data_IF_985336362893
#
_entry.id   IF_985336362893
#
_cell.length_a   1.000
_cell.length_b   1.000
_cell.length_c   1.000
_cell.angle_alpha   90.00
_cell.angle_beta   90.00
_cell.angle_gamma   90.00
#
_symmetry.space_group_name_H-M   'P 1'
#
loop_
_entity.id
_entity.type
_entity.pdbx_description
1 polymer ?
#
# COMPACT_ATOMS: atom_id res chain seq x y z
N UNK A 1 7.46 -5.88 81.94
CA UNK A 1 7.40 -4.99 81.62
C UNK A 1 6.95 -4.67 80.10
N UNK A 2 6.02 -3.61 79.38
CA UNK A 2 5.78 -2.16 78.93
C UNK A 2 6.10 -2.14 77.37
N UNK A 3 5.35 -2.96 76.55
CA UNK A 3 4.44 -1.66 75.60
C UNK A 3 5.40 -1.20 74.75
N UNK A 4 5.17 -1.29 73.34
CA UNK A 4 4.30 -0.76 72.54
C UNK A 4 4.41 -1.29 71.05
N UNK A 5 3.35 -1.69 70.50
CA UNK A 5 2.52 -0.78 69.70
C UNK A 5 3.02 -0.48 68.62
N UNK A 6 2.29 -0.78 67.13
CA UNK A 6 2.08 -0.32 66.62
C UNK A 6 1.59 -0.95 65.24
N UNK A 7 0.65 -1.87 64.42
CA UNK A 7 0.26 -1.41 63.51
C UNK A 7 0.38 -0.58 62.01
N UNK A 8 0.67 -0.30 61.20
CA UNK A 8 -0.58 -0.13 60.05
C UNK A 8 0.25 0.13 58.79
N UNK A 9 0.07 -0.96 57.53
CA UNK A 9 -1.09 -0.40 56.31
C UNK A 9 -0.12 0.68 55.58
N UNK A 10 0.71 -0.29 54.73
CA UNK A 10 1.14 0.33 53.46
C UNK A 10 0.25 0.81 52.38
N UNK A 11 -0.50 2.20 52.30
CA UNK A 11 -1.72 2.58 51.78
C UNK A 11 -1.41 2.52 50.38
N UNK A 12 -2.80 1.65 49.82
CA UNK A 12 -2.96 1.88 48.01
C UNK A 12 -3.31 3.64 48.22
N UNK A 13 -2.37 3.86 47.12
CA UNK A 13 -2.45 5.14 46.27
C UNK A 13 -1.83 5.73 45.03
N UNK A 14 -2.41 4.64 43.57
CA UNK A 14 -2.57 5.02 42.31
C UNK A 14 -3.29 5.18 41.63
N UNK A 15 -4.94 5.60 42.39
CA UNK A 15 -5.27 7.21 42.22
C UNK A 15 -5.29 7.05 40.43
N UNK A 16 -6.33 7.32 40.08
CA UNK A 16 -6.51 8.28 38.79
C UNK A 16 -5.70 7.39 37.66
N UNK A 17 -6.56 6.85 36.56
CA UNK A 17 -6.52 6.49 35.31
C UNK A 17 -7.26 7.81 34.91
N UNK A 18 -6.67 8.76 34.21
CA UNK A 18 -7.44 9.90 33.66
C UNK A 18 -8.43 9.38 32.64
N UNK A 19 -9.78 9.51 32.82
CA UNK A 19 -10.64 10.02 31.61
C UNK A 19 -10.52 10.87 31.16
N UNK A 20 -9.92 10.90 29.69
CA UNK A 20 -10.01 12.09 28.88
C UNK A 20 -10.80 11.68 27.97
N UNK A 21 -12.40 11.78 28.33
CA UNK A 21 -13.37 11.88 27.54
C UNK A 21 -13.51 13.74 28.03
N UNK A 22 -13.05 14.43 26.60
CA UNK A 22 -14.14 15.38 26.29
C UNK A 22 -12.91 16.25 25.17
N UNK A 23 -13.19 15.82 24.01
CA UNK A 23 -13.13 17.13 22.68
C UNK A 23 -13.67 16.18 21.35
N UNK A 24 -14.38 17.11 20.59
CA UNK A 24 -14.74 18.35 20.73
C UNK A 24 -15.66 18.68 19.45
N UNK A 25 -16.35 20.45 20.24
CA UNK A 25 -17.66 20.15 19.65
C UNK A 25 -17.62 20.98 17.80
N UNK A 26 -18.30 19.86 16.98
CA UNK A 26 -19.13 20.26 16.42
C UNK A 26 -19.01 21.53 15.29
N UNK A 27 -17.68 21.10 14.25
CA UNK A 27 -17.22 21.73 13.06
C UNK A 27 -17.64 20.79 12.15
N UNK A 28 -18.24 21.04 11.06
CA UNK A 28 -18.74 20.01 9.79
C UNK A 28 -17.58 19.43 9.50
N UNK A 29 -16.58 18.56 9.70
CA UNK A 29 -15.28 18.10 9.42
C UNK A 29 -15.55 17.46 7.81
N UNK A 30 -14.86 18.26 7.11
CA UNK A 30 -14.67 17.93 5.90
C UNK A 30 -14.53 16.47 5.54
N UNK A 31 -15.61 15.32 5.48
CA UNK A 31 -15.61 14.29 5.35
C UNK A 31 -15.26 13.52 3.89
N UNK A 32 -15.59 14.83 2.93
CA UNK A 32 -15.20 14.35 1.40
C UNK A 32 -14.15 14.60 1.61
N UNK A 33 -13.23 15.60 1.87
CA UNK A 33 -11.77 16.18 1.43
C UNK A 33 -10.73 15.29 2.75
N UNK A 34 -11.05 14.44 4.04
CA UNK A 34 -10.29 13.33 4.70
C UNK A 34 -10.53 12.31 3.52
N UNK A 35 -11.75 12.03 2.97
CA UNK A 35 -11.96 10.43 2.19
C UNK A 35 -11.04 10.62 0.67
N UNK A 36 -10.59 11.90 -0.04
CA UNK A 36 -10.92 11.99 -0.98
C UNK A 36 -8.87 12.25 -0.53
N UNK A 37 -8.25 12.60 0.64
CA UNK A 37 -6.97 12.61 0.56
C UNK A 37 -6.65 11.47 1.18
N UNK A 38 -7.28 10.08 1.67
CA UNK A 38 -7.48 8.98 2.20
C UNK A 38 -7.02 8.16 0.76
N UNK A 39 -7.64 8.01 -0.21
CA UNK A 39 -7.94 7.46 -1.36
C UNK A 39 -6.41 7.95 -2.77
N UNK A 40 -6.32 9.46 -2.42
CA UNK A 40 -5.16 9.69 -3.44
C UNK A 40 -4.12 8.79 -2.33
N UNK A 41 -3.84 8.87 -1.33
CA UNK A 41 -2.39 8.20 -0.43
C UNK A 41 -2.93 7.28 -1.31
N UNK A 42 -3.48 5.81 -0.67
CA UNK A 42 -3.89 4.85 -0.94
C UNK A 42 -3.69 4.78 -2.35
N UNK A 43 -3.88 5.69 -3.52
CA UNK A 43 -3.23 4.96 -4.79
C UNK A 43 -1.81 5.22 -4.54
N UNK A 44 -1.59 6.38 -4.48
CA UNK A 44 0.34 6.64 -4.19
C UNK A 44 0.92 5.41 -4.01
N UNK A 45 0.36 4.63 -2.93
CA UNK A 45 0.74 3.28 -2.72
C UNK A 45 0.52 2.29 -3.26
N UNK A 46 -0.33 2.41 -4.22
CA UNK A 46 -0.36 1.08 -5.36
C UNK A 46 0.66 1.44 -6.40
N UNK A 47 0.72 2.76 -6.65
CA UNK A 47 1.60 3.13 -7.79
C UNK A 47 3.27 2.58 -7.05
N UNK A 48 3.81 2.60 -6.19
CA UNK A 48 4.72 2.28 -5.38
C UNK A 48 4.98 0.95 -5.67
N UNK A 49 3.51 0.36 -5.24
CA UNK A 49 3.77 -0.99 -5.30
C UNK A 49 4.42 -1.91 -6.96
N UNK A 50 3.94 -1.21 -7.51
CA UNK A 50 3.75 -1.64 -8.90
C UNK A 50 5.50 -0.85 -9.42
N UNK A 51 6.02 -0.09 -9.07
CA UNK A 51 7.33 0.03 -9.27
C UNK A 51 8.05 -1.15 -8.68
N UNK A 52 8.18 -1.35 -7.41
CA UNK A 52 8.47 -2.61 -6.81
C UNK A 52 8.56 -3.92 -7.37
N UNK A 53 7.32 -4.33 -7.74
CA UNK A 53 7.08 -5.35 -8.62
C UNK A 53 7.94 -5.45 -9.81
N UNK A 54 8.08 -3.92 -10.55
CA UNK A 54 8.66 -4.25 -11.58
C UNK A 54 9.94 -4.39 -11.68
N UNK A 55 10.67 -3.66 -10.83
CA UNK A 55 11.86 -3.72 -9.98
C UNK A 55 12.02 -5.30 -9.76
N UNK A 56 11.21 -6.23 -9.42
CA UNK A 56 11.87 -7.68 -8.74
C UNK A 56 11.30 -8.35 -10.44
N UNK A 57 10.53 -8.27 -11.04
CA UNK A 57 10.41 -8.80 -12.53
C UNK A 57 11.85 -8.49 -13.12
N UNK A 58 12.38 -7.07 -12.86
CA UNK A 58 13.68 -6.96 -13.94
C UNK A 58 14.85 -7.67 -13.19
N UNK A 59 14.88 -8.01 -12.06
CA UNK A 59 15.93 -8.80 -11.44
C UNK A 59 15.51 -10.00 -11.55
N UNK A 60 14.88 -10.94 -11.70
CA UNK A 60 14.11 -12.40 -11.88
C UNK A 60 14.80 -12.14 -13.24
N UNK A 61 14.27 -11.39 -14.23
CA UNK A 61 14.71 -11.37 -15.89
C UNK A 61 15.76 -12.08 -16.32
N UNK A 62 16.81 -11.25 -15.34
CA UNK A 62 18.54 -11.54 -15.21
C UNK A 62 18.87 -12.97 -14.70
N UNK A 63 18.05 -13.65 -13.85
CA UNK A 63 18.63 -14.81 -13.34
C UNK A 63 17.83 -15.79 -14.22
N UNK A 64 16.98 -15.84 -15.02
CA UNK A 64 15.84 -16.84 -15.35
C UNK A 64 16.30 -17.79 -16.32
N UNK A 65 17.78 -17.81 -16.62
CA UNK A 65 18.35 -18.82 -17.50
C UNK A 65 18.46 -20.21 -17.08
N UNK A 66 17.32 -21.05 -17.28
CA UNK A 66 16.95 -22.51 -16.95
C UNK A 66 17.19 -23.23 -18.53
N UNK A 67 18.79 -23.90 -18.33
CA UNK A 67 18.57 -24.91 -19.72
C UNK A 67 16.98 -25.76 -19.81
N UNK A 68 16.94 -26.02 -20.86
CA UNK A 68 15.90 -26.80 -21.67
C UNK A 68 14.56 -26.90 -21.19
N UNK A 69 14.16 -25.32 -20.64
CA UNK A 69 12.69 -25.07 -20.17
C UNK A 69 12.04 -24.83 -21.77
N UNK A 70 10.90 -25.39 -22.17
CA UNK A 70 10.29 -24.51 -22.90
C UNK A 70 9.39 -23.72 -23.16
N UNK A 71 8.89 -23.05 -22.28
CA UNK A 71 8.28 -22.40 -21.75
C UNK A 71 8.74 -21.38 -20.93
N UNK A 72 8.86 -20.02 -20.84
CA UNK A 72 9.26 -18.56 -20.21
C UNK A 72 8.65 -17.90 -19.87
N UNK A 73 8.51 -16.97 -18.89
CA UNK A 73 7.86 -15.97 -18.48
C UNK A 73 8.32 -15.21 -18.98
N UNK A 74 7.24 -14.46 -19.70
CA UNK A 74 7.72 -12.80 -20.55
C UNK A 74 7.69 -11.69 -19.49
N UNK A 75 8.64 -11.43 -19.22
CA UNK A 75 8.70 -9.85 -18.06
C UNK A 75 8.92 -8.90 -19.33
N UNK A 76 9.26 -8.73 -20.30
CA UNK A 76 8.81 -7.38 -20.99
C UNK A 76 7.30 -7.22 -21.34
N UNK A 77 6.50 -8.74 -22.06
CA UNK A 77 4.88 -7.94 -21.59
C UNK A 77 4.57 -8.13 -20.33
N UNK A 78 4.93 -8.42 -18.97
CA UNK A 78 4.42 -7.74 -17.77
C UNK A 78 4.89 -6.50 -17.71
N UNK A 79 6.11 -6.15 -17.92
CA UNK A 79 6.57 -5.01 -17.86
C UNK A 79 5.55 -3.91 -18.53
N UNK A 80 5.14 -3.98 -19.34
CA UNK A 80 4.39 -3.43 -20.49
C UNK A 80 2.79 -3.38 -19.92
N UNK A 81 2.62 -4.66 -19.15
CA UNK A 81 0.99 -4.12 -18.38
C UNK A 81 1.31 -3.47 -17.06
N UNK A 82 2.44 -3.46 -16.43
CA UNK A 82 2.90 -3.25 -14.69
C UNK A 82 2.16 -1.13 -15.27
N UNK A 83 3.30 -0.91 -16.14
CA UNK A 83 2.99 0.84 -17.09
C UNK A 83 1.72 1.40 -17.65
N UNK A 84 1.02 0.25 -18.25
CA UNK A 84 -0.13 0.04 -18.31
C UNK A 84 -1.49 1.10 -17.17
N UNK A 85 -1.10 -0.11 -16.22
CA UNK A 85 -2.11 0.19 -15.13
C UNK A 85 -1.42 0.84 -14.41
N UNK A 86 -0.19 1.64 -14.34
CA UNK A 86 0.33 2.88 -13.17
C UNK A 86 -0.32 4.07 -13.99
N UNK A 87 -0.34 3.98 -15.68
CA UNK A 87 -0.75 4.86 -16.37
C UNK A 87 -2.17 5.36 -16.40
N UNK A 88 -2.70 4.44 -15.77
CA UNK A 88 -4.49 4.38 -15.22
C UNK A 88 -4.15 4.66 -14.31
N UNK A 89 -3.75 4.59 -13.23
CA UNK A 89 -3.99 4.89 -11.81
C UNK A 89 -3.43 6.31 -12.16
N UNK A 90 -2.42 7.08 -12.87
CA UNK A 90 -1.84 8.70 -12.75
C UNK A 90 -2.93 9.10 -13.04
N UNK A 91 -3.66 8.52 -14.58
CA UNK A 91 -4.61 9.56 -15.33
C UNK A 91 -5.86 9.79 -14.16
N UNK A 92 -6.65 8.70 -13.14
CA UNK A 92 -7.38 8.87 -12.49
C UNK A 92 -6.58 10.23 -11.25
N UNK A 93 -5.44 10.14 -10.85
CA UNK A 93 -5.77 10.98 -9.90
C UNK A 93 -5.40 12.38 -10.86
N UNK A 94 -4.62 12.35 -11.72
CA UNK A 94 -5.05 13.66 -12.62
C UNK A 94 -5.73 13.60 -13.91
N UNK A 95 -6.88 14.28 -13.89
CA UNK A 95 -7.73 13.41 -14.43
C UNK A 95 -7.88 14.67 -16.05
N UNK A 96 -7.22 14.41 -17.39
CA UNK A 96 -7.49 15.34 -18.24
C UNK A 96 -8.83 15.32 -18.47
N UNK A 97 -9.38 16.78 -18.78
CA UNK A 97 -10.29 17.47 -19.69
C UNK A 97 -10.24 17.52 -21.04
N UNK A 98 -9.19 17.08 -21.47
CA UNK A 98 -9.31 15.84 -22.59
C UNK A 98 -10.37 14.29 -22.76
N UNK A 99 -10.99 14.23 -23.96
CA UNK A 99 -11.71 12.82 -24.19
C UNK A 99 -10.76 11.49 -23.43
N UNK A 100 -11.02 11.02 -22.89
CA UNK A 100 -10.66 9.59 -22.79
C UNK A 100 -9.93 8.66 -23.70
N UNK A 101 -8.85 8.50 -23.59
CA UNK A 101 -8.21 7.69 -24.73
C UNK A 101 -9.19 6.24 -24.89
N UNK A 102 -9.21 5.54 -25.60
CA UNK A 102 -9.56 4.23 -25.42
C UNK A 102 -8.80 3.18 -24.53
N UNK A 103 -9.27 2.71 -23.80
CA UNK A 103 -8.14 1.75 -22.74
C UNK A 103 -7.23 0.46 -23.83
N UNK A 104 -6.41 0.59 -23.64
CA UNK A 104 -5.04 -0.26 -23.80
C UNK A 104 -5.49 -1.57 -23.22
N UNK A 105 -5.81 -2.98 -23.73
CA UNK A 105 -6.27 -3.85 -23.17
C UNK A 105 -4.52 -4.33 -22.10
N UNK A 106 -4.69 -4.96 -21.29
CA UNK A 106 -3.92 -5.69 -20.36
C UNK A 106 -3.29 -7.31 -21.14
N UNK A 107 -2.60 -7.28 -21.68
CA UNK A 107 -2.07 -8.80 -22.49
C UNK A 107 -2.74 -9.94 -21.74
N UNK A 108 -2.56 -9.84 -20.40
CA UNK A 108 -3.02 -10.86 -19.26
C UNK A 108 -2.50 -12.31 -19.79
N UNK A 109 -1.85 -12.69 -20.53
CA UNK A 109 -0.84 -14.02 -20.93
C UNK A 109 0.68 -13.85 -20.98
N UNK A 110 1.42 -14.14 -19.71
CA UNK A 110 3.18 -14.06 -19.50
C UNK A 110 3.69 -14.75 -20.19
N UNK A 111 3.05 -16.36 -20.58
CA UNK A 111 3.77 -17.20 -21.16
C UNK A 111 4.50 -17.15 -22.65
N UNK A 112 5.73 -17.36 -22.52
CA UNK A 112 6.35 -17.51 -24.11
C UNK A 112 7.31 -19.11 -24.48
N UNK A 113 7.04 -19.15 -25.56
CA UNK A 113 7.52 -20.22 -26.17
C UNK A 113 8.52 -20.32 -27.11
N UNK A 114 9.61 -21.08 -26.88
CA UNK A 114 11.13 -20.66 -27.24
C UNK A 114 11.53 -19.96 -28.65
N UNK A 115 11.64 -18.81 -28.51
CA UNK A 115 13.27 -18.27 -29.06
C UNK A 115 13.21 -17.11 -28.24
N UNK A 116 14.19 -16.78 -27.12
CA UNK A 116 14.82 -15.82 -26.62
C UNK A 116 15.72 -15.03 -28.11
N UNK A 117 15.31 -13.87 -28.69
CA UNK A 117 15.63 -13.04 -29.79
C UNK A 117 17.14 -12.90 -29.97
#
# INVERSE_FOLDING_TARGET
MIQTLRLTTRTRRLALTGLIALSGCGLPISHATAASASEQANLDVMIRQLNALEDTARRSAQIADEPGKRYFFDYQRLAGDIARIRLGLEAYLTPSRAQPRDPVELSGQYTTEGRKP
#
